data_IF_780712583212
#
_entry.id   IF_780712583212
#
_cell.length_a   1.000
_cell.length_b   1.000
_cell.length_c   1.000
_cell.angle_alpha   90.00
_cell.angle_beta   90.00
_cell.angle_gamma   90.00
#
_symmetry.space_group_name_H-M   'P 1'
#
loop_
_entity.id
_entity.type
_entity.pdbx_description
1 polymer ?
#
# COMPACT_ATOMS: atom_id res chain seq x y z
N UNK A 1 -13.07 -8.45 9.17
CA UNK A 1 -12.97 -7.53 10.39
C UNK A 1 -14.21 -6.83 10.66
N UNK A 2 -14.79 -6.91 11.90
CA UNK A 2 -15.47 -5.61 11.91
C UNK A 2 -15.22 -4.28 11.76
N UNK A 3 -16.39 -3.34 11.20
CA UNK A 3 -15.96 -1.69 10.40
C UNK A 3 -15.14 -1.19 11.84
N UNK A 4 -13.88 -0.58 11.28
CA UNK A 4 -13.47 0.31 12.19
C UNK A 4 -14.06 1.59 12.27
N UNK A 5 -14.94 2.01 13.22
CA UNK A 5 -15.54 3.49 13.69
C UNK A 5 -15.43 4.60 12.64
N UNK A 6 -16.53 5.46 12.14
CA UNK A 6 -15.56 6.50 11.83
C UNK A 6 -14.42 7.61 12.31
N UNK A 7 -13.20 7.82 11.31
CA UNK A 7 -12.10 8.39 11.65
C UNK A 7 -12.18 9.36 12.95
N UNK A 8 -13.52 10.22 12.67
CA UNK A 8 -13.70 11.18 13.90
C UNK A 8 -14.88 10.84 13.96
N UNK A 9 -15.32 11.08 15.17
CA UNK A 9 -16.40 10.27 15.57
C UNK A 9 -17.61 11.93 15.74
N UNK A 10 -18.67 11.78 15.56
CA UNK A 10 -19.39 13.21 15.72
C UNK A 10 -19.49 13.93 16.69
N UNK A 11 -18.86 12.76 17.98
CA UNK A 11 -18.53 13.43 19.39
C UNK A 11 -17.27 14.77 19.60
N UNK A 12 -16.25 14.28 18.61
CA UNK A 12 -15.39 15.27 18.93
C UNK A 12 -15.46 16.29 17.92
N UNK A 13 -16.34 15.88 16.66
CA UNK A 13 -16.26 17.14 15.54
C UNK A 13 -17.38 18.35 16.34
N UNK A 14 -18.37 18.02 17.51
CA UNK A 14 -19.30 18.64 18.49
C UNK A 14 -18.22 19.38 19.51
N UNK A 15 -17.38 18.77 20.03
CA UNK A 15 -16.43 19.43 20.43
C UNK A 15 -15.54 20.72 20.29
N UNK A 16 -15.12 20.40 19.31
CA UNK A 16 -14.16 21.62 18.71
C UNK A 16 -15.55 22.52 18.06
N UNK A 17 -16.52 21.92 17.46
CA UNK A 17 -17.54 23.41 17.36
C UNK A 17 -17.59 24.23 18.76
N UNK A 18 -18.52 23.48 20.15
CA UNK A 18 -18.34 23.96 21.03
C UNK A 18 -17.49 24.87 21.57
N UNK A 19 -15.68 24.33 21.19
CA UNK A 19 -14.91 25.24 21.73
C UNK A 19 -14.55 26.43 21.34
N UNK A 20 -15.03 26.24 19.79
CA UNK A 20 -15.39 27.81 18.51
C UNK A 20 -16.44 28.52 19.13
N UNK A 21 -17.40 28.10 19.37
CA UNK A 21 -18.65 29.09 20.10
C UNK A 21 -18.15 29.72 21.08
N UNK A 22 -17.71 29.15 21.90
CA UNK A 22 -17.25 29.66 23.23
C UNK A 22 -16.42 30.67 22.94
N UNK A 23 -15.57 30.27 21.95
CA UNK A 23 -13.99 31.33 21.75
C UNK A 23 -15.02 32.64 21.15
N UNK A 24 -15.67 32.24 19.79
CA UNK A 24 -16.33 34.10 19.04
C UNK A 24 -17.18 34.32 20.26
N UNK A 25 -17.87 33.61 21.06
CA UNK A 25 -18.59 34.21 22.25
C UNK A 25 -17.98 35.17 22.93
N UNK A 26 -16.72 34.56 23.40
CA UNK A 26 -15.82 36.00 24.09
C UNK A 26 -15.46 37.01 23.22
N UNK A 27 -14.87 36.91 22.32
CA UNK A 27 -14.54 37.62 21.00
C UNK A 27 -15.43 39.12 21.30
N UNK A 28 -17.51 38.49 20.96
CA UNK A 28 -18.09 39.37 20.85
C UNK A 28 -18.24 40.29 22.29
N UNK A 29 -17.76 39.84 23.60
CA UNK A 29 -17.77 40.54 25.03
C UNK A 29 -18.59 40.05 25.47
N UNK A 30 -19.25 38.73 25.28
CA UNK A 30 -19.70 37.51 26.39
C UNK A 30 -18.72 37.00 27.19
N UNK A 31 -19.31 36.58 28.45
CA UNK A 31 -18.80 35.83 29.76
C UNK A 31 -19.47 34.51 29.15
N UNK A 32 -18.17 33.34 28.97
CA UNK A 32 -18.86 31.75 29.25
C UNK A 32 -18.73 31.47 30.61
N UNK A 33 -20.08 30.75 30.87
CA UNK A 33 -20.12 30.15 32.26
C UNK A 33 -20.05 28.81 31.98
N UNK A 34 -19.89 27.51 31.34
CA UNK A 34 -19.96 26.63 30.85
C UNK A 34 -21.41 26.01 30.26
N UNK A 35 -21.25 24.66 29.53
CA UNK A 35 -22.71 24.08 29.22
C UNK A 35 -23.74 24.97 28.25
N UNK A 36 -23.30 25.69 27.52
CA UNK A 36 -23.79 26.48 26.78
C UNK A 36 -24.26 27.87 27.25
N UNK A 37 -23.83 27.97 28.22
CA UNK A 37 -24.60 29.38 28.98
C UNK A 37 -23.90 30.83 28.85
N UNK A 38 -24.07 32.16 27.99
CA UNK A 38 -23.27 32.77 27.92
C UNK A 38 -23.57 34.30 28.92
N UNK A 39 -23.15 35.24 28.98
CA UNK A 39 -23.24 36.56 29.83
C UNK A 39 -23.26 37.57 29.34
N UNK A 40 -24.02 38.61 28.35
CA UNK A 40 -23.93 40.22 28.66
C UNK A 40 -24.24 40.77 29.72
N UNK A 41 -22.86 41.77 30.34
CA UNK A 41 -23.38 42.63 30.97
C UNK A 41 -23.52 43.82 30.24
N UNK A 42 -24.78 44.48 30.72
CA UNK A 42 -25.55 45.48 30.17
C UNK A 42 -25.09 46.87 30.56
N UNK A 43 -24.54 47.79 29.96
CA UNK A 43 -24.20 49.09 31.05
C UNK A 43 -25.19 50.09 31.11
N UNK A 44 -26.21 49.90 32.91
CA UNK A 44 -26.82 50.92 32.90
C UNK A 44 -26.49 51.63 34.55
N UNK A 45 -26.59 52.27 34.03
CA UNK A 45 -25.39 54.13 35.28
C UNK A 45 -25.91 53.85 36.65
N UNK A 46 -25.40 53.12 37.30
CA UNK A 46 -25.96 52.94 38.82
C UNK A 46 -24.94 51.45 38.88
N UNK A 47 -23.80 51.89 39.12
CA UNK A 47 -22.85 50.59 39.78
C UNK A 47 -23.29 49.49 41.15
N UNK A 48 -24.61 49.60 41.36
CA UNK A 48 -25.48 48.42 42.26
C UNK A 48 -25.93 47.35 41.82
N UNK A 49 -26.66 47.63 40.57
CA UNK A 49 -27.39 46.62 40.01
C UNK A 49 -27.07 46.74 38.46
N UNK A 50 -26.34 46.12 37.61
CA UNK A 50 -26.08 45.79 36.54
C UNK A 50 -27.27 45.23 35.61
N UNK A 51 -27.65 45.14 34.77
CA UNK A 51 -28.70 44.45 33.40
C UNK A 51 -27.37 43.48 32.74
N UNK A 52 -28.15 41.98 33.24
CA UNK A 52 -27.56 40.95 33.11
C UNK A 52 -28.76 40.19 31.74
N UNK A 53 -27.73 39.76 30.81
CA UNK A 53 -28.05 39.57 29.67
C UNK A 53 -27.87 37.79 29.66
N UNK A 54 -28.49 36.80 29.60
CA UNK A 54 -28.06 35.54 29.87
C UNK A 54 -29.01 35.02 27.97
N UNK A 55 -27.80 34.35 27.90
CA UNK A 55 -27.76 33.69 26.48
C UNK A 55 -28.00 32.07 26.92
N UNK A 56 -28.97 31.36 26.72
CA UNK A 56 -28.73 29.95 27.01
C UNK A 56 -29.18 28.90 25.26
N UNK A 57 -28.63 27.70 25.43
CA UNK A 57 -28.85 27.12 24.17
C UNK A 57 -30.02 25.97 24.73
N UNK A 58 -31.34 25.94 24.92
CA UNK A 58 -32.34 24.62 24.87
C UNK A 58 -32.71 24.15 24.00
N UNK A 59 -32.91 22.76 23.73
CA UNK A 59 -33.56 22.46 22.49
C UNK A 59 -33.14 22.49 21.35
N UNK A 60 -32.12 22.91 21.33
CA UNK A 60 -31.54 23.44 19.83
C UNK A 60 -31.42 25.21 19.37
N UNK A 61 -32.32 25.97 20.41
CA UNK A 61 -32.67 27.11 19.92
C UNK A 61 -31.76 27.82 21.16
N UNK A 62 -31.02 29.16 20.44
CA UNK A 62 -31.01 29.87 21.44
C UNK A 62 -31.53 31.32 21.90
N UNK A 63 -32.07 31.00 22.81
CA UNK A 63 -32.79 32.27 24.24
C UNK A 63 -31.73 32.92 24.78
N UNK A 64 -32.55 34.06 24.74
CA UNK A 64 -32.05 35.29 25.51
C UNK A 64 -33.27 35.75 26.63
N UNK A 65 -32.52 35.58 27.87
CA UNK A 65 -33.05 36.29 28.87
C UNK A 65 -32.44 37.15 29.69
N UNK A 66 -33.02 38.37 30.11
CA UNK A 66 -32.78 39.62 30.92
C UNK A 66 -32.47 39.42 32.19
N UNK A 67 -32.17 39.43 33.05
CA UNK A 67 -32.06 39.48 34.45
C UNK A 67 -31.47 41.01 35.29
N UNK A 68 -32.50 41.12 36.48
CA UNK A 68 -31.90 42.37 36.87
C UNK A 68 -31.40 41.87 38.41
N UNK A 69 -30.64 42.09 38.92
CA UNK A 69 -29.95 42.14 40.44
C UNK A 69 -29.35 40.70 40.50
N UNK A 70 -30.16 39.84 42.12
CA UNK A 70 -29.47 38.99 42.63
C UNK A 70 -31.01 38.23 42.06
N UNK A 71 -31.91 38.54 42.17
CA UNK A 71 -33.38 38.20 41.93
C UNK A 71 -34.00 37.40 40.74
N UNK A 72 -33.89 36.30 39.94
CA UNK A 72 -34.71 36.49 38.27
C UNK A 72 -36.45 36.49 38.62
N UNK A 73 -36.90 38.06 38.12
CA UNK A 73 -37.76 38.34 38.32
C UNK A 73 -38.46 37.80 37.46
N UNK A 74 -39.45 36.46 37.92
CA UNK A 74 -40.68 35.63 37.01
C UNK A 74 -41.51 36.55 36.11
N UNK A 75 -41.67 38.31 36.64
CA UNK A 75 -42.47 38.97 36.25
C UNK A 75 -42.09 39.40 34.75
N UNK A 76 -40.67 39.13 34.40
CA UNK A 76 -40.36 39.83 33.05
C UNK A 76 -40.26 39.08 31.68
N UNK A 77 -41.49 39.23 31.07
CA UNK A 77 -41.57 38.36 29.46
C UNK A 77 -40.09 38.75 28.77
N UNK A 78 -39.61 37.98 27.83
CA UNK A 78 -39.21 38.39 26.40
C UNK A 78 -38.36 37.30 25.89
N UNK A 79 -38.19 36.15 25.93
CA UNK A 79 -37.90 35.68 25.22
C UNK A 79 -37.69 36.05 23.65
N UNK A 80 -36.60 37.18 23.22
CA UNK A 80 -36.45 37.36 21.98
C UNK A 80 -35.50 36.41 21.32
N UNK A 81 -36.34 35.43 19.97
CA UNK A 81 -35.91 35.15 19.11
C UNK A 81 -33.80 35.59 18.66
N UNK A 82 -32.94 35.16 19.55
CA UNK A 82 -31.55 35.85 19.06
C UNK A 82 -31.16 35.18 17.37
N UNK A 83 -32.06 35.00 16.60
CA UNK A 83 -31.89 34.46 15.52
C UNK A 83 -30.43 34.57 14.44
N UNK A 84 -29.73 35.83 14.75
CA UNK A 84 -28.59 35.95 14.40
C UNK A 84 -27.28 35.18 14.65
N UNK A 85 -27.75 35.21 16.24
CA UNK A 85 -26.35 34.28 16.78
C UNK A 85 -26.56 32.71 16.76
N UNK A 86 -28.00 32.22 16.40
CA UNK A 86 -28.30 30.73 15.78
C UNK A 86 -27.51 30.77 14.74
N UNK A 87 -27.82 31.71 13.74
CA UNK A 87 -27.17 31.19 12.41
C UNK A 87 -25.63 31.79 12.29
N UNK A 88 -25.33 32.34 12.83
CA UNK A 88 -23.67 33.01 12.38
C UNK A 88 -22.47 32.45 13.72
N UNK A 89 -23.13 31.86 14.89
CA UNK A 89 -22.54 31.35 15.52
C UNK A 89 -23.11 29.76 15.57
N UNK A 90 -23.91 29.28 16.58
CA UNK A 90 -24.48 28.15 16.90
C UNK A 90 -24.01 27.44 15.46
N UNK A 91 -25.43 27.59 14.43
CA UNK A 91 -24.94 26.74 13.09
C UNK A 91 -23.62 26.64 12.45
N UNK A 92 -23.35 27.81 12.50
CA UNK A 92 -22.07 28.19 11.91
C UNK A 92 -21.07 27.31 11.80
N UNK A 93 -20.72 26.96 13.11
CA UNK A 93 -19.54 26.45 13.89
C UNK A 93 -19.78 24.97 13.72
N UNK A 94 -20.92 24.46 13.84
CA UNK A 94 -21.18 23.34 13.55
C UNK A 94 -21.15 22.87 12.48
N UNK A 95 -21.48 23.31 11.53
CA UNK A 95 -21.55 23.24 9.84
C UNK A 95 -19.98 23.36 9.45
N UNK A 96 -19.56 23.90 9.79
CA UNK A 96 -17.65 24.56 9.18
C UNK A 96 -17.05 23.51 9.95
N UNK A 97 -17.08 22.84 10.54
CA UNK A 97 -16.43 21.73 11.71
C UNK A 97 -16.18 20.24 10.67
N UNK A 98 -17.93 20.22 10.33
CA UNK A 98 -18.21 19.31 9.70
C UNK A 98 -17.98 19.44 8.21
N UNK A 99 -17.93 20.32 7.74
CA UNK A 99 -17.97 20.46 6.19
C UNK A 99 -16.28 20.49 6.50
N UNK A 100 -15.46 20.55 7.25
CA UNK A 100 -13.90 20.35 7.26
C UNK A 100 -13.21 19.00 7.14
N UNK A 101 -14.33 18.46 7.90
CA UNK A 101 -14.10 16.70 8.37
C UNK A 101 -14.50 15.74 7.23
N UNK A 102 -15.52 16.14 7.01
CA UNK A 102 -16.48 15.44 5.36
C UNK A 102 -15.81 14.43 4.72
N UNK A 103 -14.53 14.67 4.24
CA UNK A 103 -13.83 14.04 2.84
C UNK A 103 -13.21 12.99 3.70
N UNK A 104 -12.84 13.02 4.95
CA UNK A 104 -12.18 12.04 5.94
C UNK A 104 -12.93 11.19 6.28
N UNK A 105 -14.31 11.19 6.85
CA UNK A 105 -15.33 10.29 7.60
C UNK A 105 -15.00 8.84 7.41
N UNK A 106 -15.27 8.39 5.83
CA UNK A 106 -15.28 7.15 5.45
C UNK A 106 -13.83 6.91 4.81
N UNK A 107 -12.85 7.38 5.04
CA UNK A 107 -11.28 6.85 4.95
C UNK A 107 -10.90 5.14 5.37
N UNK A 108 -9.89 4.80 4.57
CA UNK A 108 -9.89 3.66 4.65
C UNK A 108 -9.60 3.13 6.29
N UNK A 109 -9.92 1.93 6.45
CA UNK A 109 -9.22 1.15 7.78
C UNK A 109 -7.47 1.26 7.69
N UNK A 110 -6.73 1.03 8.94
CA UNK A 110 -5.55 1.07 9.06
C UNK A 110 -4.93 0.04 8.24
N UNK A 111 -5.22 -0.72 7.63
CA UNK A 111 -5.07 -2.40 7.58
C UNK A 111 -6.29 -2.90 6.06
N UNK A 112 -6.12 -1.95 5.10
CA UNK A 112 -7.20 -2.80 4.22
C UNK A 112 -6.36 -3.90 2.96
N UNK A 113 -5.64 -3.41 3.37
CA UNK A 113 -4.39 -4.46 1.69
C UNK A 113 -3.92 -5.52 2.72
N UNK A 114 -3.70 -5.54 3.66
CA UNK A 114 -2.72 -6.34 4.47
C UNK A 114 -2.75 -7.89 3.96
N UNK A 115 -3.79 -8.53 3.70
CA UNK A 115 -4.18 -9.72 2.62
C UNK A 115 -3.96 -10.01 1.58
N UNK A 116 -3.84 -9.08 0.66
CA UNK A 116 -3.43 -8.66 -0.69
C UNK A 116 -1.73 -8.68 -0.62
N UNK A 117 -1.70 -8.15 0.42
CA UNK A 117 0.78 -7.98 0.36
C UNK A 117 0.89 -9.34 0.82
N UNK A 118 0.11 -10.04 1.81
CA UNK A 118 0.59 -11.36 2.08
C UNK A 118 0.49 -12.20 1.47
N UNK A 119 -0.75 -12.23 0.11
CA UNK A 119 -0.47 -12.64 -1.02
C UNK A 119 0.56 -12.52 -2.08
N UNK A 120 0.73 -11.57 -2.34
CA UNK A 120 2.09 -11.23 -3.15
C UNK A 120 3.61 -11.28 -2.73
N UNK A 121 3.75 -11.49 -1.37
CA UNK A 121 4.74 -11.88 -0.96
C UNK A 121 4.48 -13.74 -0.71
N UNK A 122 3.39 -14.22 -0.52
CA UNK A 122 3.73 -15.33 -0.48
C UNK A 122 3.66 -15.80 -2.02
N UNK A 123 3.42 -15.43 -3.38
CA UNK A 123 3.96 -15.54 -4.56
C UNK A 123 5.10 -14.83 -4.88
N UNK A 124 5.46 -14.14 -4.58
CA UNK A 124 7.15 -13.83 -4.77
C UNK A 124 7.93 -14.73 -3.90
N UNK A 125 7.59 -15.44 -2.80
CA UNK A 125 8.26 -16.61 -2.21
C UNK A 125 8.58 -18.04 -3.23
N UNK A 126 7.27 -18.46 -3.77
CA UNK A 126 7.11 -19.50 -4.41
C UNK A 126 8.36 -19.71 -5.47
N UNK A 127 8.31 -18.73 -6.07
CA UNK A 127 9.23 -18.59 -7.60
C UNK A 127 10.98 -18.48 -7.02
N UNK A 128 11.16 -17.75 -5.79
CA UNK A 128 12.50 -17.73 -4.92
C UNK A 128 13.12 -18.58 -5.25
N UNK A 129 14.53 -18.61 -6.25
CA UNK A 129 15.64 -19.69 -5.99
C UNK A 129 16.69 -19.11 -4.98
N UNK A 130 17.35 -18.30 -4.57
CA UNK A 130 17.93 -17.94 -3.62
C UNK A 130 17.84 -17.69 -2.37
N UNK A 131 17.91 -18.72 -1.21
CA UNK A 131 18.04 -18.84 0.22
C UNK A 131 19.01 -17.36 0.78
N UNK A 132 18.52 -16.50 1.14
CA UNK A 132 19.19 -15.57 1.98
C UNK A 132 20.19 -16.45 3.32
N UNK A 133 21.42 -16.85 2.71
CA UNK A 133 22.03 -16.56 4.46
C UNK A 133 21.92 -15.63 4.72
N UNK A 134 21.46 -15.78 5.97
CA UNK A 134 21.37 -14.49 7.09
C UNK A 134 22.52 -15.35 7.93
N UNK A 135 24.04 -14.54 7.60
CA UNK A 135 24.96 -14.68 7.70
C UNK A 135 25.14 -14.63 9.61
N UNK A 136 24.41 -14.33 10.50
CA UNK A 136 24.38 -14.31 11.79
C UNK A 136 23.72 -15.31 12.45
N UNK A 137 22.78 -16.18 11.75
CA UNK A 137 21.86 -16.99 12.44
C UNK A 137 21.64 -18.33 11.82
N UNK A 138 22.61 -18.86 10.98
CA UNK A 138 22.40 -19.93 10.18
C UNK A 138 20.83 -20.56 9.37
N UNK A 139 19.83 -19.68 9.61
CA UNK A 139 18.91 -20.22 9.16
C UNK A 139 18.68 -19.52 7.79
N UNK A 140 18.49 -20.27 6.84
CA UNK A 140 18.21 -20.07 5.41
C UNK A 140 16.37 -19.64 5.01
N UNK A 141 16.42 -18.85 5.92
CA UNK A 141 14.83 -18.76 5.79
C UNK A 141 14.44 -17.92 4.54
N UNK A 142 13.52 -18.47 3.54
CA UNK A 142 12.55 -17.91 2.64
C UNK A 142 13.05 -18.09 0.96
N UNK A 143 13.73 -19.20 1.18
CA UNK A 143 13.89 -20.01 -0.65
C UNK A 143 13.32 -20.84 -0.82
N UNK A 144 12.70 -21.10 -1.75
CA UNK A 144 11.96 -22.20 -2.53
C UNK A 144 12.89 -23.39 -2.67
N UNK A 145 13.76 -24.31 -1.74
CA UNK A 145 14.52 -24.81 -2.07
C UNK A 145 14.51 -25.93 -2.68
N UNK A 146 12.89 -26.36 -3.22
CA UNK A 146 12.71 -27.53 -3.98
C UNK A 146 12.99 -26.86 -5.12
N UNK A 147 12.58 -25.76 -5.55
CA UNK A 147 12.86 -25.05 -6.95
C UNK A 147 14.32 -24.96 -6.90
N UNK A 148 14.96 -24.43 -6.15
CA UNK A 148 16.49 -24.39 -6.68
C UNK A 148 17.25 -25.96 -6.60
N UNK A 149 16.98 -26.44 -6.08
CA UNK A 149 17.24 -28.42 -6.70
C UNK A 149 16.62 -28.77 -8.05
N UNK A 150 15.22 -28.42 -8.24
CA UNK A 150 15.20 -29.05 -9.07
C UNK A 150 15.71 -28.31 -10.65
N UNK A 151 16.30 -26.69 -10.65
CA UNK A 151 16.59 -25.83 -11.21
C UNK A 151 18.16 -26.04 -11.18
N UNK A 152 18.94 -27.27 -10.52
CA UNK A 152 20.06 -27.42 -10.17
C UNK A 152 20.40 -28.69 -10.79
N UNK A 153 19.27 -29.51 -10.71
CA UNK A 153 18.93 -30.55 -11.50
C UNK A 153 18.81 -30.42 -13.19
N UNK A 154 18.26 -29.85 -13.34
CA UNK A 154 17.87 -29.58 -14.67
C UNK A 154 18.98 -29.03 -15.18
N UNK A 155 20.09 -27.99 -14.78
CA UNK A 155 21.25 -27.58 -15.12
C UNK A 155 22.18 -28.18 -15.27
N UNK A 156 22.42 -29.54 -14.48
CA UNK A 156 23.15 -30.28 -13.91
C UNK A 156 23.22 -31.43 -15.67
N UNK A 157 21.97 -31.76 -15.50
CA UNK A 157 21.52 -32.99 -16.38
C UNK A 157 21.48 -32.56 -17.61
N UNK A 158 20.94 -31.27 -18.10
CA UNK A 158 21.10 -29.91 -19.42
C UNK A 158 22.50 -30.27 -19.86
N UNK A 159 23.34 -29.87 -18.96
CA UNK A 159 24.51 -29.76 -19.01
C UNK A 159 25.45 -31.23 -19.89
N UNK A 160 24.71 -32.41 -19.12
CA UNK A 160 25.04 -33.97 -19.85
C UNK A 160 24.47 -34.30 -20.99
N UNK A 161 23.91 -33.82 -21.65
CA UNK A 161 22.86 -33.98 -22.88
C UNK A 161 24.25 -33.24 -24.19
N UNK A 162 24.08 -34.34 -24.92
CA UNK A 162 25.52 -33.63 -26.58
C UNK A 162 24.60 -33.51 -27.91
N UNK A 163 24.76 -32.51 -28.47
CA UNK A 163 23.74 -32.45 -29.89
C UNK A 163 23.10 -31.01 -29.85
N UNK A 164 23.22 -30.38 -30.87
CA UNK A 164 22.81 -29.07 -31.25
C UNK A 164 21.63 -28.45 -30.37
N UNK A 165 20.23 -29.13 -30.68
CA UNK A 165 19.16 -29.18 -29.65
C UNK A 165 19.91 -29.64 -28.10
N UNK A 166 20.17 -29.75 -27.50
CA UNK A 166 20.52 -30.07 -26.32
C UNK A 166 21.53 -28.74 -25.72
N UNK A 167 22.16 -28.15 -26.30
CA UNK A 167 23.14 -27.15 -26.39
C UNK A 167 22.64 -26.06 -26.47
N UNK A 168 21.54 -25.78 -27.72
CA UNK A 168 20.95 -24.72 -27.64
C UNK A 168 19.60 -24.79 -26.13
N UNK A 169 18.98 -26.07 -26.18
CA UNK A 169 18.40 -25.97 -24.94
C UNK A 169 19.03 -25.34 -23.62
N UNK A 170 19.98 -26.17 -23.35
CA UNK A 170 20.77 -25.34 -21.98
C UNK A 170 21.23 -24.09 -22.05
N UNK A 171 21.93 -23.50 -23.51
CA UNK A 171 22.55 -22.20 -23.43
C UNK A 171 21.11 -21.23 -23.63
N UNK A 172 19.87 -21.39 -24.40
CA UNK A 172 18.64 -20.59 -24.69
C UNK A 172 18.01 -20.63 -23.22
N UNK A 173 17.96 -21.80 -22.78
CA UNK A 173 16.43 -22.11 -20.89
C UNK A 173 17.01 -22.37 -19.98
N UNK A 174 18.07 -23.27 -20.05
CA UNK A 174 18.38 -23.50 -18.64
C UNK A 174 19.58 -22.84 -17.96
N UNK A 175 20.29 -22.55 -18.51
CA UNK A 175 21.00 -21.13 -18.16
C UNK A 175 20.77 -19.73 -17.90
N UNK A 176 19.17 -19.56 -18.49
CA UNK A 176 18.79 -18.19 -18.27
C UNK A 176 17.34 -18.21 -17.09
N UNK A 177 17.02 -19.78 -16.58
CA UNK A 177 16.01 -19.82 -15.76
C UNK A 177 16.05 -18.89 -14.50
N UNK A 178 17.76 -19.28 -13.97
CA UNK A 178 17.95 -18.68 -12.78
C UNK A 178 17.41 -17.38 -12.90
N UNK A 179 18.50 -16.70 -13.75
CA UNK A 179 18.69 -14.87 -13.52
C UNK A 179 16.89 -14.29 -14.15
N UNK A 180 16.12 -15.17 -14.95
CA UNK A 180 15.10 -14.25 -15.13
C UNK A 180 13.97 -14.80 -13.81
N UNK A 181 13.83 -16.01 -13.14
CA UNK A 181 13.22 -16.02 -11.66
C UNK A 181 13.41 -14.86 -10.96
N UNK A 182 15.17 -14.62 -10.60
CA UNK A 182 15.40 -14.02 -9.60
C UNK A 182 15.14 -12.50 -10.04
N UNK A 183 14.67 -12.27 -11.30
CA UNK A 183 14.00 -10.87 -11.99
C UNK A 183 12.54 -10.58 -12.05
N UNK A 184 12.09 -11.86 -11.97
CA UNK A 184 10.65 -12.04 -12.03
C UNK A 184 10.47 -11.57 -10.60
N UNK A 185 10.91 -12.33 -9.45
CA UNK A 185 10.66 -12.34 -7.98
C UNK A 185 11.17 -10.72 -7.13
N UNK A 186 12.20 -10.11 -8.13
CA UNK A 186 12.11 -8.77 -8.10
C UNK A 186 10.71 -7.99 -8.59
N UNK A 187 10.12 -8.29 -9.74
CA UNK A 187 9.45 -7.42 -10.08
C UNK A 187 8.41 -7.68 -8.96
N UNK A 188 7.65 -8.71 -8.55
CA UNK A 188 6.44 -9.26 -7.80
C UNK A 188 6.84 -8.58 -6.22
N UNK A 189 8.17 -8.50 -5.60
CA UNK A 189 8.56 -7.66 -5.03
C UNK A 189 8.13 -6.45 -5.06
N UNK A 190 8.00 -5.66 -6.55
CA UNK A 190 7.77 -4.40 -6.29
C UNK A 190 5.92 -4.00 -5.92
N UNK A 191 5.45 -5.25 -5.94
CA UNK A 191 3.96 -5.01 -6.12
C UNK A 191 3.74 -4.91 -4.53
N UNK A 192 5.03 -6.09 -4.15
CA UNK A 192 4.44 -5.89 -2.33
C UNK A 192 5.18 -5.08 -1.80
N UNK A 193 5.94 -3.93 -2.32
CA UNK A 193 6.36 -2.76 -1.93
C UNK A 193 5.33 -1.57 -1.88
N UNK A 194 4.49 -2.20 -3.12
CA UNK A 194 4.26 -0.21 -3.58
C UNK A 194 2.58 -0.76 -2.68
N UNK A 195 1.83 -2.26 -2.11
CA UNK A 195 1.00 -2.30 -1.04
C UNK A 195 1.28 -1.87 -0.10
N UNK A 196 2.52 -1.82 0.93
CA UNK A 196 3.12 -2.09 2.12
C UNK A 196 2.73 -0.32 2.29
N UNK A 197 3.71 0.35 0.95
CA UNK A 197 3.68 1.74 0.92
C UNK A 197 2.29 2.47 1.06
N UNK A 198 1.50 2.06 0.55
CA UNK A 198 0.25 2.31 0.56
C UNK A 198 -0.80 2.24 1.63
N UNK A 199 -0.22 0.80 2.53
CA UNK A 199 -0.76 0.37 3.61
C UNK A 199 -0.62 1.48 5.20
N UNK A 200 0.80 1.97 4.93
CA UNK A 200 1.13 2.55 5.77
C UNK A 200 1.04 4.16 5.67
N UNK A 201 0.92 4.62 4.23
CA UNK A 201 0.19 5.75 3.63
C UNK A 201 -1.31 5.94 4.72
N UNK A 202 -2.02 5.06 4.73
CA UNK A 202 -3.41 4.77 5.02
C UNK A 202 -3.19 4.65 6.57
N UNK A 203 -2.65 4.24 7.33
CA UNK A 203 -2.20 4.37 8.87
C UNK A 203 -1.82 5.33 9.55
N UNK A 204 -0.94 6.16 8.76
CA UNK A 204 -0.26 7.68 9.68
C UNK A 204 -0.86 8.55 8.57
N UNK A 205 -2.19 8.61 8.10
CA UNK A 205 -3.37 9.48 7.43
C UNK A 205 -4.33 9.28 8.49
N UNK A 206 -4.70 7.94 8.85
CA UNK A 206 -5.57 8.27 9.86
C UNK A 206 -5.09 8.77 11.38
N UNK A 207 -3.82 8.43 11.95
CA UNK A 207 -3.02 8.93 13.36
C UNK A 207 -3.01 10.58 12.75
N UNK A 208 -2.30 10.96 11.80
CA UNK A 208 -2.45 12.49 11.34
C UNK A 208 -4.19 12.84 11.74
N UNK A 209 -4.57 12.69 11.09
CA UNK A 209 -6.21 13.50 10.99
C UNK A 209 -7.20 13.68 12.56
N UNK A 210 -6.27 12.23 13.36
CA UNK A 210 -7.14 12.11 14.97
C UNK A 210 -6.30 13.00 15.66
N UNK A 211 -4.95 13.64 15.36
CA UNK A 211 -4.03 14.27 16.07
C UNK A 211 -4.63 15.80 15.38
N UNK A 212 -4.55 16.44 14.38
CA UNK A 212 -5.46 16.86 14.15
C UNK A 212 -6.54 17.57 14.83
N UNK A 213 -7.00 16.83 14.68
CA UNK A 213 -8.70 16.81 15.45
C UNK A 213 -8.64 17.06 17.03
N UNK A 214 -7.90 16.50 17.34
CA UNK A 214 -7.60 16.96 19.17
C UNK A 214 -6.63 17.81 19.40
N UNK A 215 -5.85 18.64 18.39
CA UNK A 215 -4.90 19.63 18.04
C UNK A 215 -6.02 20.95 17.94
N UNK A 216 -7.11 20.29 16.74
CA UNK A 216 -7.86 21.95 16.54
C UNK A 216 -8.66 22.11 17.58
N UNK A 217 -9.01 21.19 18.55
CA UNK A 217 -9.70 21.12 19.78
C UNK A 217 -9.15 22.50 20.83
N UNK A 218 -7.80 21.67 21.10
CA UNK A 218 -6.91 22.85 21.83
C UNK A 218 -6.83 24.36 21.22
N UNK A 219 -6.72 24.24 20.13
CA UNK A 219 -6.32 25.45 19.58
C UNK A 219 -7.74 26.46 19.81
N UNK A 220 -8.98 25.74 19.28
CA UNK A 220 -10.38 26.83 19.58
C UNK A 220 -10.23 26.88 20.73
N UNK A 221 -9.86 26.55 21.97
CA UNK A 221 -10.30 26.76 23.30
C UNK A 221 -8.79 27.58 23.94
N UNK A 222 -8.24 27.45 22.95
CA UNK A 222 -6.80 28.87 23.61
C UNK A 222 -6.91 29.77 22.52
N UNK A 223 -7.86 29.64 21.68
CA UNK A 223 -8.17 31.07 20.38
C UNK A 223 -9.18 32.44 21.28
N UNK A 224 -9.54 31.93 22.40
CA UNK A 224 -10.44 32.84 23.60
C UNK A 224 -9.83 33.99 23.87
N UNK A 225 -10.06 34.98 24.07
CA UNK A 225 -9.40 36.50 24.98
C UNK A 225 -8.62 35.78 25.83
N UNK A 226 -9.32 35.23 26.80
CA UNK A 226 -8.57 34.06 27.63
C UNK A 226 -8.20 33.27 27.77
N UNK A 227 -7.58 32.95 26.41
CA UNK A 227 -7.10 31.47 26.30
C UNK A 227 -5.70 31.44 26.47
N UNK A 228 -4.90 30.09 27.07
CA UNK A 228 -3.74 30.16 27.20
C UNK A 228 -2.95 30.08 26.05
N UNK A 229 -2.05 29.65 26.29
CA UNK A 229 -0.33 29.66 24.90
C UNK A 229 -0.85 29.07 23.48
N UNK A 230 -0.98 30.32 22.57
CA UNK A 230 -1.22 29.72 21.47
C UNK A 230 -0.17 29.37 20.55
N UNK A 231 1.33 29.85 20.89
CA UNK A 231 2.10 30.13 20.02
C UNK A 231 2.88 28.67 19.99
N UNK A 232 2.79 27.58 20.71
CA UNK A 232 3.33 26.36 20.57
C UNK A 232 2.23 24.85 19.44
N UNK A 233 1.20 25.66 19.16
CA UNK A 233 0.19 24.66 18.02
C UNK A 233 0.39 24.67 16.77
N UNK A 234 0.66 23.41 16.69
CA UNK A 234 1.22 23.29 15.01
C UNK A 234 0.80 21.87 14.69
N UNK A 235 0.67 21.49 13.12
CA UNK A 235 0.69 20.14 12.55
C UNK A 235 1.71 19.58 12.72
N UNK A 236 2.39 18.63 12.63
CA UNK A 236 3.67 17.70 11.99
C UNK A 236 3.04 17.05 11.28
N UNK A 237 3.47 16.89 10.20
CA UNK A 237 3.05 16.09 8.55
C UNK A 237 3.77 14.99 8.60
N UNK A 238 3.28 13.65 9.42
CA UNK A 238 3.46 12.62 10.22
C UNK A 238 3.46 11.61 8.35
N UNK A 239 2.16 12.02 7.49
CA UNK A 239 2.30 11.54 6.42
C UNK A 239 3.78 11.67 5.16
N UNK A 240 4.19 12.14 5.13
CA UNK A 240 5.82 12.43 4.58
C UNK A 240 6.38 11.46 5.25
N UNK A 241 6.95 10.48 4.26
CA UNK A 241 7.47 9.55 4.03
C UNK A 241 6.94 8.04 4.80
N UNK A 242 5.75 7.86 4.21
CA UNK A 242 5.07 6.97 4.75
C UNK A 242 5.48 5.86 3.67
N UNK A 243 5.43 5.97 2.44
CA UNK A 243 5.65 5.17 1.37
C UNK A 243 7.32 5.18 2.01
N UNK A 244 7.60 5.50 1.81
CA UNK A 244 9.46 5.03 2.51
C UNK A 244 9.55 4.09 3.94
N UNK A 245 8.58 4.54 4.60
CA UNK A 245 8.59 3.25 5.98
C UNK A 245 8.06 2.17 5.22
N UNK A 246 6.77 1.99 4.71
CA UNK A 246 6.36 1.01 4.16
C UNK A 246 7.06 0.20 3.55
N UNK A 247 7.79 0.42 2.42
CA UNK A 247 8.62 0.08 2.04
C UNK A 247 9.98 -0.50 2.32
N UNK A 248 10.62 0.26 3.16
CA UNK A 248 11.40 -0.07 4.06
C UNK A 248 11.32 -1.16 5.70
N UNK A 249 9.43 -1.52 5.39
CA UNK A 249 9.15 -2.38 7.05
C UNK A 249 9.43 -3.61 5.98
N UNK A 250 8.84 -3.42 4.75
CA UNK A 250 8.97 -5.17 4.11
C UNK A 250 10.13 -5.67 4.28
N UNK A 251 11.51 -4.53 3.69
CA UNK A 251 12.95 -4.87 3.85
C UNK A 251 13.12 -5.00 4.97
N UNK A 252 12.92 -4.98 5.75
CA UNK A 252 13.60 -4.97 7.31
C UNK A 252 13.17 -6.60 7.80
N UNK A 253 12.05 -7.51 7.34
CA UNK A 253 12.22 -8.77 7.93
C UNK A 253 13.24 -9.26 8.58
N UNK A 254 13.96 -9.49 9.14
CA UNK A 254 14.85 -9.99 10.19
C UNK A 254 16.60 -9.78 9.72
N UNK A 255 16.83 -9.00 8.36
CA UNK A 255 18.31 -8.88 7.91
C UNK A 255 19.06 -7.93 7.76
N UNK A 256 20.34 -7.74 7.84
CA UNK A 256 21.21 -6.86 8.28
C UNK A 256 21.39 -5.70 6.80
N UNK A 257 20.63 -5.92 5.45
CA UNK A 257 20.54 -5.07 4.38
C UNK A 257 19.30 -5.32 3.85
N UNK A 258 18.80 -4.16 4.02
CA UNK A 258 17.21 -3.96 3.67
C UNK A 258 17.04 -4.80 2.19
N UNK A 259 16.44 -5.93 2.27
CA UNK A 259 16.02 -6.73 1.13
C UNK A 259 15.41 -5.72 -0.52
N UNK A 260 14.88 -4.52 -0.11
CA UNK A 260 14.42 -3.83 -1.33
C UNK A 260 15.85 -3.31 -2.06
N UNK A 261 16.86 -2.97 -1.25
CA UNK A 261 18.20 -2.35 -1.96
C UNK A 261 18.39 -3.83 -2.90
N UNK A 262 18.15 -4.74 -2.65
CA UNK A 262 18.73 -5.94 -3.56
C UNK A 262 17.97 -6.37 -4.52
N UNK A 263 16.78 -5.83 -4.17
CA UNK A 263 15.57 -6.24 -5.51
C UNK A 263 16.11 -4.67 -5.91
N UNK A 264 16.27 -3.61 -5.89
CA UNK A 264 16.72 -2.61 -6.44
C UNK A 264 18.09 -2.81 -7.43
N UNK A 265 18.92 -3.16 -6.90
CA UNK A 265 20.19 -3.81 -7.29
C UNK A 265 19.61 -4.92 -8.15
N UNK A 266 19.22 -6.12 -8.36
CA UNK A 266 18.68 -6.93 -9.06
C UNK A 266 18.05 -6.26 -10.04
N UNK A 267 17.49 -5.32 -10.29
CA UNK A 267 16.63 -4.30 -11.20
C UNK A 267 17.51 -3.96 -12.21
N UNK A 268 18.12 -3.17 -11.44
CA UNK A 268 19.34 -2.52 -11.78
C UNK A 268 20.60 -3.22 -13.05
N UNK A 269 20.65 -4.27 -12.23
CA UNK A 269 21.27 -5.63 -13.22
C UNK A 269 20.53 -5.87 -14.36
N UNK A 270 19.61 -6.02 -14.00
CA UNK A 270 18.48 -6.55 -14.96
C UNK A 270 18.11 -5.39 -16.29
N UNK A 271 18.82 -4.64 -16.12
CA UNK A 271 18.57 -2.73 -17.11
C UNK A 271 17.65 -2.13 -17.15
N UNK A 272 16.86 -2.56 -15.89
CA UNK A 272 15.78 -1.77 -15.25
C UNK A 272 16.42 -0.82 -14.56
N UNK A 273 16.36 0.16 -14.88
CA UNK A 273 17.74 1.00 -14.02
C UNK A 273 16.87 2.54 -13.48
N UNK A 274 15.83 2.55 -14.06
CA UNK A 274 14.64 3.67 -14.05
C UNK A 274 14.26 2.98 -12.49
N UNK A 275 13.71 1.83 -12.66
CA UNK A 275 12.30 1.04 -11.32
C UNK A 275 13.67 0.43 -10.31
N UNK A 276 14.75 0.42 -10.32
CA UNK A 276 16.06 -0.11 -9.34
C UNK A 276 16.31 1.34 -9.03
N UNK A 277 16.55 2.09 -9.23
CA UNK A 277 16.88 3.80 -9.61
C UNK A 277 15.87 4.61 -8.46
N UNK A 278 14.41 4.49 -8.68
CA UNK A 278 13.47 4.74 -7.89
C UNK A 278 13.12 3.98 -6.73
N UNK A 279 13.22 2.79 -6.72
CA UNK A 279 13.23 1.66 -5.21
C UNK A 279 14.58 2.04 -4.06
N UNK A 280 15.95 2.09 -4.99
CA UNK A 280 16.72 2.66 -3.72
C UNK A 280 16.80 3.98 -3.50
N UNK A 281 15.80 4.87 -4.25
CA UNK A 281 15.47 6.24 -3.22
C UNK A 281 14.35 6.03 -1.89
N UNK A 282 13.67 5.23 -2.26
CA UNK A 282 12.38 5.13 -1.49
C UNK A 282 12.87 4.55 0.10
N UNK A 283 13.80 3.87 -0.08
CA UNK A 283 14.43 2.78 1.49
C UNK A 283 14.95 4.05 2.24
N UNK A 284 15.20 5.49 1.61
CA UNK A 284 15.71 6.83 2.27
C UNK A 284 14.29 7.25 2.67
N UNK A 285 14.62 7.58 4.20
CA UNK A 285 13.59 8.48 4.29
C UNK A 285 13.55 10.12 3.96
N UNK A 286 12.52 10.87 3.24
CA UNK A 286 12.54 12.11 3.09
C UNK A 286 13.07 12.78 4.42
N UNK A 287 13.47 14.30 3.94
CA UNK A 287 13.68 15.49 5.01
C UNK A 287 12.52 15.57 5.91
N UNK A 288 12.20 15.98 7.17
CA UNK A 288 10.96 16.33 7.81
C UNK A 288 10.43 17.49 7.56
N UNK A 289 9.63 17.64 6.93
CA UNK A 289 8.87 18.62 6.72
C UNK A 289 8.59 19.71 7.69
N UNK A 290 8.30 20.98 7.59
CA UNK A 290 8.23 21.94 8.16
C UNK A 290 7.13 21.87 8.92
N UNK A 291 6.71 21.99 10.29
CA UNK A 291 5.01 22.09 11.01
C UNK A 291 4.40 23.30 10.73
N UNK A 292 3.09 23.13 10.73
CA UNK A 292 2.31 24.10 10.43
C UNK A 292 1.42 24.69 11.24
N UNK A 293 1.72 26.08 11.65
CA UNK A 293 0.87 26.59 12.36
C UNK A 293 -0.77 26.54 12.16
N UNK A 294 -1.19 25.81 13.43
CA UNK A 294 -2.76 25.69 13.89
C UNK A 294 -2.89 26.73 14.40
N UNK A 295 -2.54 27.56 15.61
CA UNK A 295 -3.20 28.29 16.72
C UNK A 295 -3.47 29.67 16.32
N UNK A 296 -4.01 30.08 16.54
CA UNK A 296 -4.45 31.73 16.16
C UNK A 296 -4.95 32.31 17.03
N UNK A 297 -4.99 33.92 17.14
CA UNK A 297 -5.83 35.02 18.26
C UNK A 297 -7.62 34.93 18.22
N UNK A 298 -7.78 33.94 17.11
CA UNK A 298 -9.42 33.90 16.48
C UNK A 298 -9.95 32.68 16.27
N UNK A 299 -10.87 32.32 16.43
CA UNK A 299 -11.27 30.94 15.81
C UNK A 299 -11.39 31.16 14.67
N UNK A 300 -11.65 32.07 13.92
CA UNK A 300 -11.92 31.66 12.37
C UNK A 300 -10.84 31.78 12.12
N UNK A 301 -9.49 32.64 12.32
CA UNK A 301 -7.99 32.19 11.78
C UNK A 301 -7.50 30.48 12.29
N UNK A 302 -8.17 30.08 13.30
CA UNK A 302 -7.72 28.35 13.57
C UNK A 302 -8.56 27.93 12.73
N UNK A 303 -9.99 27.76 12.38
CA UNK A 303 -10.50 27.13 11.18
C UNK A 303 -10.00 26.95 10.22
N UNK A 304 -9.39 28.56 9.40
CA UNK A 304 -8.73 28.57 8.07
C UNK A 304 -7.50 28.07 8.34
N UNK A 305 -6.21 27.71 9.53
CA UNK A 305 -5.37 27.19 9.73
C UNK A 305 -5.82 25.95 9.53
N UNK A 306 -6.65 25.16 10.01
CA UNK A 306 -7.03 23.71 9.90
C UNK A 306 -7.80 23.37 8.65
N UNK A 307 -8.25 24.14 7.61
CA UNK A 307 -8.66 23.69 6.33
C UNK A 307 -7.55 24.25 5.64
N UNK A 308 -6.23 24.81 5.98
CA UNK A 308 -5.51 24.48 4.99
C UNK A 308 -4.31 23.04 5.55
N UNK A 309 -4.20 22.94 7.07
CA UNK A 309 -3.49 22.06 7.29
C UNK A 309 -4.06 20.68 6.17
N UNK A 310 -5.62 20.39 6.22
CA UNK A 310 -6.22 19.01 5.62
C UNK A 310 -5.26 19.59 4.60
N UNK A 311 -5.81 20.69 3.67
CA UNK A 311 -5.34 20.80 2.27
C UNK A 311 -3.85 20.02 2.38
N UNK A 312 -2.94 20.73 2.58
CA UNK A 312 -1.83 20.29 2.99
C UNK A 312 -1.47 18.70 3.14
N UNK A 313 -2.12 17.89 4.03
CA UNK A 313 -2.29 16.42 4.13
C UNK A 313 -2.48 15.75 3.10
N UNK A 314 -3.79 16.24 2.82
CA UNK A 314 -4.08 15.63 1.13
C UNK A 314 -3.01 15.81 -0.30
N UNK A 315 -2.61 16.95 0.24
CA UNK A 315 -1.63 17.19 -1.16
C UNK A 315 0.07 16.40 -1.04
N UNK A 316 0.33 15.78 0.30
CA UNK A 316 1.33 14.64 0.99
C UNK A 316 0.83 13.61 0.43
N UNK A 317 -0.17 13.35 0.35
CA UNK A 317 -1.06 11.91 0.49
C UNK A 317 -0.22 12.20 -1.34
N UNK A 318 -0.98 13.05 -1.60
CA UNK A 318 -0.80 12.82 -3.68
C UNK A 318 0.43 12.78 -3.76
N UNK A 319 1.68 13.29 -2.67
CA UNK A 319 2.99 13.24 -3.10
C UNK A 319 3.59 11.92 -3.02
N UNK A 320 3.13 10.95 -1.97
CA UNK A 320 3.28 9.80 -1.78
C UNK A 320 2.70 9.19 -2.99
N UNK A 321 1.53 8.87 -3.33
CA UNK A 321 0.76 8.50 -4.51
C UNK A 321 1.46 8.34 -5.25
N UNK A 322 2.10 9.57 -5.85
CA UNK A 322 3.27 10.02 -6.81
C UNK A 322 3.97 9.29 -7.19
N UNK A 323 4.44 8.79 -5.59
CA UNK A 323 6.10 8.18 -5.76
C UNK A 323 5.75 6.41 -5.56
N UNK A 324 4.73 6.00 -5.76
CA UNK A 324 4.47 4.53 -6.03
C UNK A 324 3.78 4.18 -7.62
N UNK A 325 3.15 5.54 -7.47
CA UNK A 325 2.69 5.68 -9.18
C UNK A 325 4.18 5.54 -10.36
N UNK A 326 5.07 6.30 -9.96
CA UNK A 326 6.48 6.47 -11.23
C UNK A 326 7.20 5.39 -10.91
N UNK A 327 7.07 4.74 -9.75
CA UNK A 327 8.24 3.41 -9.24
C UNK A 327 6.91 2.03 -10.68
N UNK A 328 5.72 2.21 -9.91
CA UNK A 328 5.06 0.90 -10.89
C UNK A 328 5.17 1.29 -12.40
N UNK A 329 4.77 2.56 -12.93
CA UNK A 329 4.87 2.59 -14.77
C UNK A 329 6.39 2.67 -14.71
N UNK A 330 7.65 2.80 -14.48
CA UNK A 330 8.93 2.99 -14.41
C UNK A 330 9.38 1.07 -14.66
N UNK A 331 8.52 0.58 -13.06
CA UNK A 331 8.51 -0.83 -13.28
C UNK A 331 8.35 -1.72 -14.28
N UNK A 332 6.78 -1.22 -14.62
CA UNK A 332 6.36 -1.95 -16.16
C UNK A 332 6.86 -1.36 -17.25
N UNK A 333 7.80 -0.42 -17.75
CA UNK A 333 8.03 -0.22 -18.67
C UNK A 333 9.26 -0.65 -18.97
N UNK A 334 10.37 -0.74 -17.69
CA UNK A 334 11.56 -1.43 -17.83
C UNK A 334 11.10 -3.16 -18.09
N UNK A 335 10.40 -3.27 -17.46
CA UNK A 335 9.92 -4.99 -17.30
C UNK A 335 9.21 -5.62 -18.88
N UNK A 336 8.70 -4.25 -19.07
CA UNK A 336 7.74 -4.80 -21.15
C UNK A 336 8.67 -5.77 -21.82
N UNK A 337 7.51 -6.79 -22.46
CA UNK A 337 7.85 -7.65 -23.06
C UNK A 337 8.63 -6.91 -24.44
N UNK A 338 9.77 -7.39 -24.28
CA UNK A 338 10.54 -7.03 -25.87
C UNK A 338 9.82 -8.72 -26.04
N UNK A 339 9.30 -8.26 -27.59
CA UNK A 339 8.82 -9.90 -28.59
C UNK A 339 10.10 -10.55 -28.63
N UNK A 340 11.60 -11.00 -27.95
CA UNK A 340 12.84 -11.04 -28.27
C UNK A 340 13.12 -11.29 -26.72
N UNK A 341 14.40 -12.11 -26.06
CA UNK A 341 14.71 -12.52 -25.09
C UNK A 341 15.19 -11.26 -24.58
N UNK A 342 14.84 -11.47 -23.35
CA UNK A 342 15.62 -10.06 -22.27
C UNK A 342 15.61 -10.56 -21.02
N UNK A 343 15.89 -10.12 -20.29
CA UNK A 343 16.29 -10.08 -18.82
C UNK A 343 15.18 -10.67 -18.01
N UNK A 344 13.69 -10.73 -18.30
CA UNK A 344 12.67 -10.77 -17.94
C UNK A 344 11.81 -12.08 -18.64
N UNK A 345 12.43 -12.42 -19.99
CA UNK A 345 11.53 -13.33 -20.71
C UNK A 345 12.48 -14.53 -20.97
N UNK A 346 12.58 -15.59 -21.24
CA UNK A 346 13.77 -16.90 -21.55
C UNK A 346 13.68 -16.62 -22.92
N UNK A 347 12.72 -16.28 -23.79
CA UNK A 347 12.26 -16.49 -24.71
C UNK A 347 12.03 -17.26 -25.57
N UNK A 348 10.62 -17.72 -26.75
CA UNK A 348 10.55 -18.84 -27.36
C UNK A 348 11.95 -19.10 -28.37
N UNK A 349 12.60 -20.70 -28.44
CA UNK A 349 13.62 -20.82 -29.32
C UNK A 349 13.14 -21.13 -30.19
N UNK A 350 13.73 -20.38 -31.37
CA UNK A 350 13.81 -21.01 -32.76
C UNK A 350 13.72 -22.42 -33.30
N UNK A 351 13.58 -23.45 -32.20
CA UNK A 351 14.04 -24.83 -32.08
C UNK A 351 12.31 -25.33 -32.32
N UNK A 352 11.35 -24.55 -31.82
CA UNK A 352 10.08 -25.29 -31.43
C UNK A 352 9.17 -25.47 -33.12
N UNK A 353 9.41 -26.46 -32.75
CA UNK A 353 8.40 -27.15 -34.53
C UNK A 353 9.82 -27.85 -35.71
N UNK A 354 11.07 -27.83 -34.95
CA UNK A 354 11.91 -28.69 -35.81
C UNK A 354 11.58 -30.41 -35.63
N UNK A 355 12.26 -30.92 -36.68
CA UNK A 355 11.68 -32.23 -36.88
C UNK A 355 12.91 -33.15 -35.90
N UNK A 356 13.06 -34.01 -35.20
CA UNK A 356 14.02 -34.75 -34.48
C UNK A 356 15.15 -34.90 -35.22
N UNK A 357 15.67 -34.80 -36.59
CA UNK A 357 16.34 -35.46 -37.22
C UNK A 357 17.30 -34.36 -37.80
N UNK A 358 16.81 -32.82 -37.19
CA UNK A 358 17.62 -31.58 -37.36
C UNK A 358 18.52 -30.95 -35.85
N UNK A 359 17.91 -32.13 -35.03
CA UNK A 359 17.55 -31.85 -33.41
C UNK A 359 18.85 -32.56 -32.61
N UNK A 360 18.73 -33.84 -32.89
CA UNK A 360 19.52 -34.46 -32.19
C UNK A 360 20.49 -35.97 -33.18
N UNK A 361 21.74 -35.71 -33.84
CA UNK A 361 22.32 -37.00 -34.68
C UNK A 361 21.98 -38.29 -33.59
N UNK A 362 22.11 -39.36 -34.15
CA UNK A 362 21.64 -40.53 -33.38
C UNK A 362 23.26 -41.33 -33.07
N UNK A 363 24.24 -40.40 -33.12
CA UNK A 363 25.83 -41.20 -32.93
C UNK A 363 26.14 -40.11 -31.44
N UNK A 364 25.46 -38.88 -30.89
CA UNK A 364 26.21 -38.37 -30.20
C UNK A 364 25.73 -38.25 -28.87
N UNK A 365 24.25 -38.71 -28.49
CA UNK A 365 23.41 -39.08 -27.34
C UNK A 365 24.16 -39.83 -26.48
N UNK A 366 25.05 -39.54 -25.52
CA UNK A 366 24.93 -40.09 -24.53
C UNK A 366 24.31 -39.94 -23.54
N UNK A 367 23.02 -40.18 -23.50
CA UNK A 367 21.90 -39.86 -22.56
C UNK A 367 20.98 -40.94 -21.91
N UNK A 368 20.70 -41.78 -21.06
CA UNK A 368 19.44 -42.18 -20.73
C UNK A 368 18.54 -41.62 -20.54
N UNK A 369 17.45 -42.48 -21.20
CA UNK A 369 15.86 -42.33 -21.14
C UNK A 369 15.32 -42.01 -20.08
N UNK A 370 15.90 -42.30 -18.68
CA UNK A 370 15.49 -41.74 -17.42
C UNK A 370 15.57 -40.51 -16.73
N UNK A 371 16.78 -39.99 -18.06
CA UNK A 371 17.02 -38.52 -17.41
C UNK A 371 16.10 -37.43 -17.99
N UNK A 372 16.03 -37.88 -19.47
CA UNK A 372 14.97 -37.13 -20.18
C UNK A 372 13.62 -37.11 -19.73
N UNK A 373 13.30 -37.94 -18.84
CA UNK A 373 12.11 -38.34 -18.78
C UNK A 373 11.41 -38.04 -17.42
N UNK A 374 13.35 -37.40 -16.32
CA UNK A 374 12.96 -36.72 -14.91
C UNK A 374 13.09 -35.16 -15.45
N UNK A 375 13.43 -34.65 -16.89
CA UNK A 375 13.35 -33.51 -17.20
C UNK A 375 12.18 -32.97 -17.48
N UNK A 376 11.37 -34.04 -18.19
CA UNK A 376 10.17 -33.24 -18.74
C UNK A 376 9.00 -33.65 -18.32
N UNK A 377 9.18 -35.23 -17.21
CA UNK A 377 7.99 -35.61 -16.43
C UNK A 377 7.74 -35.01 -14.80
N UNK A 378 9.30 -34.81 -14.03
CA UNK A 378 9.35 -34.02 -13.11
C UNK A 378 10.15 -32.48 -13.13
N UNK A 379 11.16 -32.48 -13.38
CA UNK A 379 11.80 -31.09 -12.60
C UNK A 379 11.24 -29.63 -13.67
N UNK A 380 11.20 -29.98 -14.72
CA UNK A 380 10.39 -28.70 -15.73
C UNK A 380 8.88 -28.38 -15.07
N UNK A 381 7.45 -29.42 -15.14
CA UNK A 381 6.56 -29.82 -14.41
C UNK A 381 6.06 -29.03 -12.94
N UNK A 382 6.99 -29.31 -12.37
CA UNK A 382 7.77 -29.06 -11.30
C UNK A 382 7.61 -27.35 -10.49
N UNK A 383 8.52 -26.93 -11.85
CA UNK A 383 8.83 -25.38 -11.63
C UNK A 383 8.12 -24.77 -12.35
N UNK A 384 7.35 -25.39 -13.22
CA UNK A 384 5.99 -24.93 -13.50
C UNK A 384 4.75 -24.46 -12.92
N UNK A 385 4.55 -25.86 -11.70
CA UNK A 385 3.57 -25.56 -10.62
C UNK A 385 4.21 -24.42 -10.01
N UNK A 386 5.14 -24.06 -9.85
CA UNK A 386 5.63 -22.86 -8.92
C UNK A 386 4.97 -21.61 -9.51
N UNK A 387 5.48 -21.60 -10.41
CA UNK A 387 5.09 -20.53 -11.61
C UNK A 387 3.58 -20.39 -11.37
N UNK A 388 2.75 -21.49 -11.78
CA UNK A 388 1.71 -20.85 -11.85
C UNK A 388 0.63 -20.58 -10.27
N UNK A 389 1.49 -20.88 -9.20
CA UNK A 389 1.51 -20.75 -7.81
C UNK A 389 1.14 -19.54 -7.74
N UNK A 390 2.59 -18.74 -8.04
CA UNK A 390 2.93 -17.10 -7.53
C UNK A 390 1.83 -16.77 -8.53
N UNK A 391 1.48 -16.87 -10.02
CA UNK A 391 0.28 -16.19 -10.32
C UNK A 391 -1.13 -16.26 -9.64
N UNK A 392 -1.52 -17.02 -9.34
CA UNK A 392 -2.65 -17.56 -8.70
C UNK A 392 -2.60 -16.45 -7.23
N UNK A 393 -1.33 -16.07 -6.88
CA UNK A 393 -1.40 -14.91 -5.52
C UNK A 393 -1.17 -13.39 -6.22
N UNK A 394 -1.10 -13.68 -7.13
CA UNK A 394 -1.16 -11.94 -7.84
C UNK A 394 -2.37 -11.72 -8.51
N UNK A 395 -3.93 -12.19 -7.79
CA UNK A 395 -4.96 -12.07 -8.21
C UNK A 395 -5.67 -10.81 -7.42
N UNK A 396 -5.31 -9.64 -7.14
CA UNK A 396 -5.81 -8.53 -6.57
C UNK A 396 -6.76 -7.57 -7.23
N UNK A 397 -7.69 -7.32 -6.88
CA UNK A 397 -8.51 -6.06 -6.69
C UNK A 397 -8.66 -4.96 -6.33
N UNK A 398 -9.12 -4.01 -6.84
CA UNK A 398 -9.09 -2.65 -6.33
C UNK A 398 -10.10 -2.26 -5.19
N UNK A 399 -10.58 -3.20 -3.94
CA UNK A 399 -11.58 -3.30 -3.04
C UNK A 399 -11.03 -2.59 -2.22
N UNK A 400 -9.81 -2.87 -1.18
CA UNK A 400 -8.63 -2.37 -0.43
C UNK A 400 -8.11 -0.84 -1.19
N UNK A 401 -8.04 -0.29 -1.77
CA UNK A 401 -7.56 0.87 -2.42
C UNK A 401 -8.57 2.19 -2.65
N UNK A 402 -10.32 1.41 -2.21
CA UNK A 402 -11.07 2.60 -2.09
C UNK A 402 -11.22 3.77 -0.85
N UNK A 403 -11.54 5.06 -1.29
CA UNK A 403 -10.96 5.97 -0.53
C UNK A 403 -12.38 7.10 -1.25
N UNK A 404 -12.50 8.05 0.01
CA UNK A 404 -13.29 9.52 -0.87
C UNK A 404 -12.62 10.35 -1.99
N UNK A 405 -12.89 10.24 -2.99
CA UNK A 405 -12.54 10.70 -4.18
C UNK A 405 -11.60 12.37 -4.31
N UNK A 406 -11.73 12.61 -3.22
CA UNK A 406 -11.76 14.12 -2.43
C UNK A 406 -10.09 13.94 -2.62
N UNK A 407 -9.93 12.86 -1.67
CA UNK A 407 -8.28 12.48 -0.59
C UNK A 407 -7.49 11.72 -1.98
N UNK A 408 -5.71 12.16 -2.50
CA UNK A 408 -4.96 11.81 -2.86
C UNK A 408 -5.19 11.89 -4.37
N UNK A 409 -4.73 11.22 -5.16
CA UNK A 409 -4.54 11.29 -6.84
C UNK A 409 -6.02 10.95 -7.23
N UNK A 410 -6.50 9.75 -6.60
CA UNK A 410 -7.93 9.50 -7.15
C UNK A 410 -8.48 8.55 -5.79
N UNK A 411 -9.98 8.17 -6.08
CA UNK A 411 -10.93 7.24 -5.32
C UNK A 411 -9.93 6.15 -4.96
N UNK A 412 -9.17 5.40 -5.99
CA UNK A 412 -8.37 4.15 -5.99
C UNK A 412 -6.72 4.52 -5.71
N UNK A 413 -6.46 5.93 -5.77
CA UNK A 413 -4.69 6.38 -5.71
C UNK A 413 -4.18 5.31 -6.74
N UNK A 414 -2.90 4.89 -6.20
CA UNK A 414 -2.08 4.06 -7.35
C UNK A 414 -2.51 2.87 -8.47
N UNK A 415 -3.78 2.42 -7.90
CA UNK A 415 -4.23 1.13 -8.53
C UNK A 415 -4.09 0.60 -9.87
N UNK A 416 -4.33 1.94 -10.66
CA UNK A 416 -4.41 1.81 -12.02
C UNK A 416 -2.99 1.06 -12.55
N UNK A 417 -1.89 2.02 -12.41
CA UNK A 417 -0.52 1.72 -12.62
C UNK A 417 -0.04 0.07 -11.21
N UNK A 418 -0.95 -0.36 -10.33
CA UNK A 418 -0.32 -1.43 -9.62
C UNK A 418 -1.14 -2.24 -10.84
N UNK A 419 -2.25 -2.16 -10.90
CA UNK A 419 -3.13 -3.23 -11.82
C UNK A 419 -2.35 -3.80 -12.99
N UNK A 420 -1.85 -2.63 -14.01
CA UNK A 420 -0.68 -2.89 -14.90
C UNK A 420 0.06 -3.46 -14.78
N UNK A 421 0.76 -3.48 -13.34
CA UNK A 421 1.81 -3.69 -13.23
C UNK A 421 2.14 -5.39 -12.63
N UNK A 422 0.46 -5.66 -12.28
CA UNK A 422 0.43 -6.87 -11.58
C UNK A 422 0.16 -7.60 -12.83
N UNK A 423 -0.55 -7.23 -13.51
CA UNK A 423 -0.87 -8.01 -15.18
C UNK A 423 0.21 -8.64 -15.59
N UNK A 424 1.46 -7.39 -15.97
CA UNK A 424 2.35 -7.27 -16.86
C UNK A 424 3.36 -8.54 -16.43
N UNK A 425 3.45 -8.59 -14.98
CA UNK A 425 3.93 -9.74 -13.91
C UNK A 425 3.89 -10.69 -14.51
N UNK A 426 2.29 -11.25 -14.02
CA UNK A 426 1.41 -12.20 -14.14
C UNK A 426 1.61 -12.64 -15.53
N UNK A 427 1.63 -11.91 -16.53
CA UNK A 427 1.64 -12.48 -17.80
C UNK A 427 3.28 -12.79 -18.21
N UNK A 428 4.14 -12.31 -17.63
CA UNK A 428 5.49 -12.79 -17.90
C UNK A 428 5.78 -14.03 -17.30
N UNK A 429 5.08 -14.25 -16.41
CA UNK A 429 5.38 -15.59 -15.38
C UNK A 429 4.89 -16.89 -15.84
N UNK A 430 3.61 -16.71 -16.92
CA UNK A 430 2.68 -17.42 -17.36
C UNK A 430 3.27 -17.41 -18.68
N UNK A 431 4.25 -17.16 -19.27
CA UNK A 431 4.60 -16.90 -20.53
C UNK A 431 6.15 -17.70 -20.23
N UNK A 432 6.84 -17.38 -19.06
CA UNK A 432 7.71 -18.60 -18.88
C UNK A 432 7.48 -19.93 -18.54
N UNK A 433 6.38 -20.08 -17.59
CA UNK A 433 5.62 -20.90 -17.54
C UNK A 433 5.43 -21.91 -19.02
N UNK A 434 4.73 -21.39 -20.06
CA UNK A 434 4.20 -22.06 -21.33
C UNK A 434 5.72 -22.51 -21.71
N UNK A 435 6.58 -21.39 -21.89
CA UNK A 435 7.91 -21.35 -22.32
C UNK A 435 8.74 -22.84 -22.44
N UNK A 436 8.92 -23.10 -20.58
CA UNK A 436 9.38 -24.33 -20.40
C UNK A 436 8.80 -25.67 -20.57
N UNK A 437 6.97 -25.53 -20.55
CA UNK A 437 6.67 -26.39 -21.19
C UNK A 437 6.49 -26.84 -22.24
N UNK A 438 6.99 -25.82 -23.35
CA UNK A 438 6.98 -26.37 -24.93
C UNK A 438 8.58 -26.91 -25.10
N UNK A 439 9.04 -26.28 -24.34
CA UNK A 439 10.35 -26.68 -24.83
C UNK A 439 10.42 -28.26 -24.15
N UNK A 440 9.76 -28.75 -22.57
CA UNK A 440 9.91 -29.92 -22.51
C UNK A 440 9.43 -30.78 -23.56
N UNK A 441 8.17 -30.53 -24.01
CA UNK A 441 7.39 -31.30 -25.09
C UNK A 441 8.20 -31.44 -26.25
N UNK A 442 9.07 -30.45 -26.97
CA UNK A 442 9.83 -30.32 -27.45
C UNK A 442 11.28 -31.38 -27.35
N UNK A 443 11.40 -31.37 -26.25
CA UNK A 443 13.09 -32.41 -26.13
C UNK A 443 12.03 -33.76 -25.64
N UNK A 444 11.18 -34.03 -25.43
CA UNK A 444 10.56 -35.65 -25.25
C UNK A 444 10.10 -35.83 -27.16
N UNK A 445 9.78 -35.20 -28.09
CA UNK A 445 9.96 -35.57 -29.32
C UNK A 445 11.10 -36.03 -30.11
N UNK A 446 11.92 -34.90 -29.52
CA UNK A 446 13.51 -35.07 -29.68
C UNK A 446 13.56 -36.63 -29.14
N UNK A 447 13.44 -37.09 -28.16
CA UNK A 447 13.72 -38.32 -27.54
C UNK A 447 13.18 -39.64 -27.92
N UNK A 448 11.90 -39.34 -28.75
CA UNK A 448 11.09 -40.03 -29.55
C UNK A 448 11.60 -40.58 -30.28
N UNK A 449 11.93 -39.26 -31.56
CA UNK A 449 12.58 -40.10 -32.90
C UNK A 449 13.91 -40.42 -33.32
N UNK A 450 14.54 -40.61 -31.95
CA UNK A 450 15.88 -41.34 -31.70
C UNK A 450 16.01 -42.44 -31.23
N UNK A 451 14.46 -42.96 -30.88
CA UNK A 451 13.90 -44.51 -30.37
C UNK A 451 14.48 -44.56 -29.11
N UNK A 452 14.89 -43.39 -28.14
CA UNK A 452 14.86 -43.39 -26.80
C UNK A 452 13.10 -43.46 -25.78
N UNK A 453 12.11 -43.25 -26.76
CA UNK A 453 10.72 -43.57 -26.34
C UNK A 453 9.95 -45.37 -26.22
N UNK A 454 9.68 -45.59 -24.73
CA UNK A 454 9.02 -46.77 -24.72
C UNK A 454 7.99 -46.35 -23.69
N UNK A 455 6.68 -46.52 -24.11
CA UNK A 455 5.45 -46.39 -23.23
C UNK A 455 5.75 -46.67 -20.98
N UNK A 456 6.31 -47.34 -20.80
CA UNK A 456 6.35 -48.37 -19.36
C UNK A 456 6.95 -47.05 -18.40
N UNK A 457 7.74 -45.91 -18.97
CA UNK A 457 7.90 -44.63 -18.07
C UNK A 457 7.28 -43.91 -17.76
N UNK A 458 6.43 -43.36 -18.31
CA UNK A 458 5.42 -42.09 -18.38
C UNK A 458 4.35 -42.61 -17.00
N UNK A 459 3.93 -43.91 -16.99
CA UNK A 459 2.85 -43.88 -15.81
C UNK A 459 3.69 -43.72 -14.74
N UNK A 460 4.53 -44.50 -14.57
CA UNK A 460 5.48 -44.25 -13.35
C UNK A 460 5.68 -43.08 -12.76
N UNK A 461 6.00 -42.26 -13.12
CA UNK A 461 6.16 -40.92 -13.27
C UNK A 461 5.05 -39.72 -13.05
N UNK A 462 3.75 -39.82 -13.44
CA UNK A 462 2.94 -39.45 -13.71
C UNK A 462 2.19 -39.32 -12.29
N UNK A 463 2.65 -40.62 -11.90
CA UNK A 463 1.95 -40.84 -10.55
C UNK A 463 2.62 -40.18 -9.22
N UNK A 464 3.89 -39.99 -9.29
CA UNK A 464 4.97 -39.08 -8.49
C UNK A 464 4.90 -37.77 -8.72
N UNK A 465 4.45 -37.17 -9.63
CA UNK A 465 4.54 -36.11 -9.73
C UNK A 465 3.18 -35.17 -9.14
N UNK A 466 1.79 -36.20 -9.84
CA UNK A 466 0.84 -35.96 -8.63
C UNK A 466 0.91 -36.07 -7.27
N UNK A 467 1.62 -37.25 -7.20
CA UNK A 467 1.77 -37.10 -5.11
C UNK A 467 2.63 -35.89 -4.83
N UNK A 468 3.70 -35.38 -5.47
CA UNK A 468 4.34 -34.38 -5.32
C UNK A 468 2.95 -32.80 -5.05
N UNK A 469 2.17 -33.09 -5.97
CA UNK A 469 1.11 -31.94 -6.50
C UNK A 469 -0.04 -32.00 -4.88
N UNK A 470 -0.28 -32.71 -5.10
CA UNK A 470 -0.78 -33.30 -3.35
C UNK A 470 -0.33 -32.57 -1.96
N UNK A 471 1.05 -33.18 -1.99
CA UNK A 471 1.80 -32.58 -0.68
C UNK A 471 1.76 -31.85 -0.84
N UNK A 472 2.02 -30.33 -1.92
CA UNK A 472 2.08 -29.45 -1.93
C UNK A 472 0.46 -28.71 -1.89
N UNK A 473 -0.28 -29.26 -1.48
CA UNK A 473 -1.59 -29.22 -1.07
C UNK A 473 -2.14 -28.85 0.03
N UNK A 474 -0.92 -29.82 0.95
CA UNK A 474 -1.18 -30.18 2.77
C UNK A 474 -0.33 -29.46 3.69
N UNK A 475 0.14 -28.02 3.30
CA UNK A 475 1.31 -27.27 3.88
C UNK A 475 0.28 -25.75 4.04
#
# INVERSE_FOLDING_TARGET
>A
MPPEGPLIGSGMKALIAEAAIAADMEHRGFLNYGGGNFVEVGSNANDSNPVVWRITVSDGKVQREMIYGSESDSSVPKVEDYSHLQSDVFNYWHKAIDDAFVDWEDFPSANPLGWDKGAVLKGAAEIRVNAHSDDNTGEASGANVRLDSDISNLMTRTGQLNGEYAEAFNEKYVTKLRPVLDNLQALTMVLAYSLAGEEELFRRTREQIAQVANDSLKAMQASGPKGGDITGLKIFLIVVGAVCAGVGAVAAGGVAVPVALKVAASLTGAGASASGGLLGALVKPPPEPEPIPLGADHPSKVLTNLVNGLKDINTRIRTEEQLLVDLLDATYTDAAPATAAGPFNIAKPELIGKTGSSVLESHQVLVDKETIAKITELWIPSIVGDLNACTAELTIGASGWTRPAGIGLSATGPWSSYSKLQTGVADLVKDTATELTGSAESLQAAAADIGLSDEHVNESYAAQARKITEDNINY
#
